data_IF_163121585440
#
_entry.id   IF_163121585440
#
_cell.length_a   1.000
_cell.length_b   1.000
_cell.length_c   1.000
_cell.angle_alpha   90.00
_cell.angle_beta   90.00
_cell.angle_gamma   90.00
#
_symmetry.space_group_name_H-M   'P 1'
#
loop_
_entity.id
_entity.type
_entity.pdbx_description
1 polymer ?
#
# COMPACT_ATOMS: atom_id res chain seq x y z
N UNK A 1 -26.70 -3.55 -9.79
CA UNK A 1 -26.50 -3.71 -8.56
C UNK A 1 -26.16 -2.31 -7.63
N UNK A 2 -26.45 -1.90 -6.89
CA UNK A 2 -26.43 -0.80 -5.69
C UNK A 2 -25.18 -1.53 -4.99
N UNK A 3 -23.68 -0.94 -5.34
CA UNK A 3 -22.68 -1.19 -4.02
C UNK A 3 -23.16 -0.31 -3.39
N UNK A 4 -23.14 -1.35 -1.95
CA UNK A 4 -23.79 -0.18 -0.80
C UNK A 4 -22.54 0.73 -0.13
N UNK A 5 -22.63 1.72 1.04
CA UNK A 5 -21.42 2.19 1.34
C UNK A 5 -20.53 1.69 1.74
N UNK A 6 -20.82 0.74 2.40
CA UNK A 6 -20.15 -0.48 3.36
C UNK A 6 -19.01 -1.04 2.70
N UNK A 7 -19.43 -1.31 1.23
CA UNK A 7 -18.48 -2.35 0.23
C UNK A 7 -17.56 -1.52 -0.13
N UNK A 8 -17.77 0.00 0.01
CA UNK A 8 -16.63 0.78 -0.81
C UNK A 8 -15.17 0.73 0.59
N UNK A 9 -16.01 0.81 1.60
CA UNK A 9 -15.34 0.97 2.96
C UNK A 9 -14.14 -0.46 3.04
N UNK A 10 -15.22 -1.79 2.69
CA UNK A 10 -14.29 -2.92 2.85
C UNK A 10 -13.55 -2.95 1.63
N UNK A 11 -13.63 -3.06 0.40
CA UNK A 11 -12.98 -2.78 -0.47
C UNK A 11 -11.69 -2.02 -0.05
N UNK A 12 -11.56 -0.79 0.20
CA UNK A 12 -10.19 0.28 0.27
C UNK A 12 -9.29 -0.12 1.44
N UNK A 13 -10.31 -0.71 2.35
CA UNK A 13 -9.69 -1.19 3.53
C UNK A 13 -8.30 -2.33 3.58
N UNK A 14 -9.40 -3.82 2.68
CA UNK A 14 -8.18 -4.52 2.02
C UNK A 14 -7.63 -4.18 1.20
N UNK A 15 -7.36 -3.33 0.00
CA UNK A 15 -6.70 -2.73 -0.74
C UNK A 15 -5.57 -1.72 0.17
N UNK A 16 -5.81 -0.97 0.81
CA UNK A 16 -5.13 -0.41 1.65
C UNK A 16 -3.97 -1.05 2.49
N UNK A 17 -4.20 -2.39 3.10
CA UNK A 17 -3.73 -3.43 3.88
C UNK A 17 -3.12 -4.00 2.70
N UNK A 18 -2.99 -4.57 1.34
CA UNK A 18 -2.25 -5.10 0.73
C UNK A 18 -1.14 -3.97 0.10
N UNK A 19 -1.57 -2.87 0.09
CA UNK A 19 -0.74 -1.56 -0.82
C UNK A 19 0.36 -1.50 0.54
N UNK A 20 0.36 -1.31 1.90
CA UNK A 20 0.72 -0.94 2.97
C UNK A 20 2.05 -2.07 3.00
N UNK A 21 1.57 -3.56 2.87
CA UNK A 21 2.89 -4.75 2.22
C UNK A 21 3.13 -4.73 1.56
N UNK A 22 3.07 -3.68 0.10
CA UNK A 22 4.09 -3.46 -0.74
C UNK A 22 4.46 -2.69 -0.93
N UNK A 23 4.08 -0.97 0.10
CA UNK A 23 5.01 -0.18 -0.03
C UNK A 23 5.77 -0.26 1.27
N UNK A 24 6.07 -1.29 2.10
CA UNK A 24 7.34 -1.57 3.45
C UNK A 24 8.50 -1.83 3.15
N UNK A 25 8.62 -2.11 2.05
CA UNK A 25 10.14 -2.63 1.43
C UNK A 25 10.86 -1.18 0.83
N UNK A 26 10.32 -0.52 0.87
CA UNK A 26 10.88 1.15 0.21
C UNK A 26 11.72 1.46 1.57
N UNK A 27 13.22 2.11 0.72
CA UNK A 27 13.98 2.92 1.67
C UNK A 27 14.05 2.22 2.88
N UNK A 28 14.21 1.31 3.07
CA UNK A 28 15.02 0.20 4.07
C UNK A 28 16.39 0.60 3.96
N UNK A 29 17.46 1.02 4.43
CA UNK A 29 18.79 1.26 4.75
C UNK A 29 19.28 1.00 6.06
N UNK A 30 20.20 -0.36 5.72
CA UNK A 30 20.63 -1.05 6.90
C UNK A 30 21.49 -0.03 8.04
N UNK A 31 21.94 -0.47 9.39
CA UNK A 31 22.82 0.12 10.16
C UNK A 31 24.44 -0.40 9.09
N UNK A 32 24.02 -1.63 8.91
CA UNK A 32 25.71 -1.94 8.30
C UNK A 32 25.81 -0.80 6.65
N UNK A 33 24.84 -0.59 6.39
CA UNK A 33 24.94 0.22 5.02
C UNK A 33 26.42 1.80 5.31
N UNK A 34 25.55 2.36 6.52
CA UNK A 34 25.94 3.67 6.92
C UNK A 34 27.18 3.82 7.49
N UNK A 35 27.43 2.66 7.89
CA UNK A 35 29.28 2.31 8.51
C UNK A 35 29.26 2.81 9.88
N UNK A 36 27.96 2.92 10.88
CA UNK A 36 27.90 2.83 12.38
C UNK A 36 26.98 1.76 12.72
N UNK A 37 27.34 0.75 13.51
CA UNK A 37 26.41 -0.22 13.80
C UNK A 37 26.71 0.05 15.51
N UNK A 38 25.84 -0.04 16.02
CA UNK A 38 25.37 0.08 17.38
C UNK A 38 25.56 -1.18 17.73
N UNK A 39 26.18 -1.32 19.04
CA UNK A 39 26.60 -2.33 19.78
C UNK A 39 25.45 -3.00 20.11
N UNK A 40 24.93 -4.13 20.15
CA UNK A 40 23.86 -4.53 20.53
C UNK A 40 22.36 -4.46 19.57
N UNK A 41 22.16 -3.87 18.49
CA UNK A 41 21.15 -3.93 17.33
C UNK A 41 21.44 -4.73 16.21
N UNK A 42 20.43 -5.58 15.94
CA UNK A 42 20.81 -6.03 14.33
C UNK A 42 20.70 -5.19 13.45
N UNK A 43 22.30 -5.60 12.68
CA UNK A 43 22.74 -5.07 11.43
C UNK A 43 21.51 -4.44 10.81
N UNK A 44 20.56 -5.34 10.11
CA UNK A 44 19.56 -5.10 9.24
C UNK A 44 18.29 -4.33 9.91
N UNK A 45 18.90 -3.41 10.87
CA UNK A 45 17.70 -2.99 11.54
C UNK A 45 17.52 -1.40 10.97
N UNK A 46 17.02 -1.08 10.56
CA UNK A 46 16.60 0.35 9.50
C UNK A 46 17.05 1.56 10.42
N UNK A 47 17.88 2.73 10.17
CA UNK A 47 18.35 3.72 10.84
C UNK A 47 17.27 4.59 11.47
N UNK A 48 16.24 4.87 10.41
CA UNK A 48 14.99 5.28 10.44
C UNK A 48 14.12 4.42 9.63
N UNK A 49 12.70 4.35 10.53
CA UNK A 49 11.89 3.43 10.38
C UNK A 49 10.73 4.19 9.13
N UNK A 50 10.89 5.92 9.14
CA UNK A 50 10.22 6.75 8.43
C UNK A 50 8.76 5.87 7.81
N UNK A 51 8.18 5.77 9.02
CA UNK A 51 6.69 5.21 9.13
C UNK A 51 5.64 5.86 8.49
N UNK A 52 5.51 7.46 8.60
CA UNK A 52 4.67 8.62 8.59
C UNK A 52 5.20 8.67 6.84
N UNK A 53 6.14 8.72 5.48
CA UNK A 53 6.00 8.73 4.60
C UNK A 53 5.45 7.54 4.18
N UNK A 54 5.97 6.21 4.47
CA UNK A 54 5.23 5.04 4.26
C UNK A 54 3.53 5.02 4.40
N UNK A 55 3.47 5.47 5.54
CA UNK A 55 1.81 5.73 5.72
C UNK A 55 0.80 6.49 4.56
N UNK A 56 1.58 7.67 3.99
CA UNK A 56 1.00 8.41 2.87
C UNK A 56 0.84 8.10 1.87
N UNK A 57 2.36 7.94 1.66
CA UNK A 57 2.21 7.00 0.31
C UNK A 57 1.39 5.43 0.12
N UNK A 58 1.55 5.04 1.05
CA UNK A 58 0.23 3.70 0.92
C UNK A 58 -1.30 4.21 0.77
N UNK A 59 -1.82 5.36 1.85
CA UNK A 59 -3.31 5.89 1.81
C UNK A 59 -3.05 6.40 0.27
N UNK A 60 -2.05 7.59 -0.82
CA UNK A 60 -2.39 7.63 -2.27
C UNK A 60 -2.68 6.50 -3.02
N UNK A 61 -1.80 5.54 -2.78
CA UNK A 61 -1.55 4.59 -3.60
C UNK A 61 -3.08 3.74 -3.17
N UNK A 62 -3.59 3.56 -2.39
CA UNK A 62 -4.71 2.74 -1.93
C UNK A 62 -5.88 3.34 -2.83
N UNK A 63 -5.95 4.82 -2.34
CA UNK A 63 -7.03 5.65 -2.69
C UNK A 63 -7.13 5.56 -4.51
N UNK A 64 -5.99 5.56 -5.21
CA UNK A 64 -5.92 5.66 -6.81
C UNK A 64 -6.35 3.60 -7.26
N UNK A 65 -5.61 2.92 -6.39
CA UNK A 65 -6.23 1.45 -6.68
C UNK A 65 -7.86 1.13 -6.46
N UNK A 66 -8.43 2.02 -5.15
CA UNK A 66 -9.44 1.16 -4.94
C UNK A 66 -10.84 2.40 -6.14
N UNK A 67 -9.99 3.49 -6.55
CA UNK A 67 -11.07 4.06 -7.81
C UNK A 67 -10.43 3.72 -9.22
N UNK A 68 -9.66 3.30 -9.29
CA UNK A 68 -9.53 2.33 -10.60
C UNK A 68 -10.13 0.75 -10.70
N UNK A 69 -10.34 0.61 -9.24
CA UNK A 69 -10.91 -1.14 -9.44
C UNK A 69 -12.51 -0.96 -9.29
N UNK A 70 -13.29 0.12 -8.69
CA UNK A 70 -14.73 0.70 -8.77
C UNK A 70 -14.74 1.08 -10.55
N UNK A 71 -13.90 1.58 -11.35
CA UNK A 71 -14.15 2.11 -12.31
C UNK A 71 -13.96 0.96 -13.36
N UNK A 72 -13.41 0.18 -13.14
CA UNK A 72 -13.33 -0.64 -13.81
C UNK A 72 -14.52 -1.71 -13.69
N UNK A 73 -14.96 -2.49 -12.42
CA UNK A 73 -16.20 -2.99 -12.48
C UNK A 73 -17.46 -2.27 -13.06
N UNK A 74 -17.28 -1.10 -13.26
CA UNK A 74 -18.51 0.06 -13.66
C UNK A 74 -18.79 -0.10 -14.92
N UNK A 75 -17.19 -0.04 -15.64
CA UNK A 75 -17.07 -0.06 -17.45
C UNK A 75 -17.86 -0.41 -18.05
N UNK A 76 -18.93 -0.69 -18.90
CA UNK A 76 -19.83 -1.55 -19.63
C UNK A 76 -18.73 -2.08 -20.94
N UNK A 77 -17.84 -1.86 -21.19
CA UNK A 77 -16.71 -1.93 -22.28
C UNK A 77 -15.99 -3.64 -21.41
N UNK A 78 -15.42 -3.16 -20.49
CA UNK A 78 -15.31 -4.52 -19.45
C UNK A 78 -15.96 -5.41 -20.02
N UNK A 79 -17.42 -5.15 -18.87
CA UNK A 79 -18.45 -6.30 -18.75
C UNK A 79 -18.64 -6.99 -20.25
N UNK A 80 -18.93 -5.92 -21.05
CA UNK A 80 -18.95 -6.72 -22.33
C UNK A 80 -18.00 -7.73 -22.59
N UNK A 81 -16.47 -7.32 -22.90
CA UNK A 81 -15.51 -8.16 -23.09
C UNK A 81 -15.64 -9.52 -22.21
N UNK A 82 -15.61 -9.64 -20.97
CA UNK A 82 -15.73 -10.37 -20.10
C UNK A 82 -16.67 -11.29 -19.53
N UNK A 83 -17.98 -11.07 -20.65
CA UNK A 83 -19.29 -11.85 -20.70
C UNK A 83 -19.61 -12.75 -21.38
#
# INVERSE_FOLDING_TARGET
>A
MEIQPFTYVAIYFVVWWTVLFAVLPWGIRGQHEAGEVTDGTDPGAPIKANLVPKAIATTVLAGVATVLIVWGMSNPWLQEYWS
#
